data_IF_202269603043
#
_entry.id   IF_202269603043
#
_cell.length_a   1.000
_cell.length_b   1.000
_cell.length_c   1.000
_cell.angle_alpha   90.00
_cell.angle_beta   90.00
_cell.angle_gamma   90.00
#
_symmetry.space_group_name_H-M   'P 1'
#
loop_
_entity.id
_entity.type
_entity.pdbx_description
1 polymer ?
#
# COMPACT_ATOMS: atom_id res chain seq x y z
N UNK A 1 -15.74 12.99 47.36
CA UNK A 1 -14.51 12.70 46.79
C UNK A 1 -13.93 11.79 45.61
N UNK A 2 -14.10 10.19 45.99
CA UNK A 2 -13.55 9.29 45.68
C UNK A 2 -14.18 9.02 44.18
N UNK A 3 -15.58 9.34 43.97
CA UNK A 3 -15.94 9.11 42.62
C UNK A 3 -15.49 10.37 41.25
N UNK A 4 -14.69 11.48 41.43
CA UNK A 4 -14.52 12.49 40.54
C UNK A 4 -12.82 11.99 40.13
N UNK A 5 -12.33 11.30 41.26
CA UNK A 5 -11.11 10.93 40.50
C UNK A 5 -10.58 9.51 40.20
N UNK A 6 -11.88 8.76 40.06
CA UNK A 6 -12.21 7.52 39.36
C UNK A 6 -12.29 8.37 38.22
N UNK A 7 -13.25 9.16 37.73
CA UNK A 7 -13.80 9.80 36.29
C UNK A 7 -12.37 10.18 35.88
N UNK A 8 -11.90 10.72 36.72
CA UNK A 8 -10.39 11.97 35.99
C UNK A 8 -9.50 10.36 35.54
N UNK A 9 -8.88 9.75 36.33
CA UNK A 9 -8.36 8.43 35.97
C UNK A 9 -8.53 7.65 34.69
N UNK A 10 -9.64 7.25 34.50
CA UNK A 10 -10.84 6.93 33.07
C UNK A 10 -10.31 7.73 32.25
N UNK A 11 -10.38 9.00 32.49
CA UNK A 11 -10.33 9.67 31.07
C UNK A 11 -9.06 9.89 30.06
N UNK A 12 -8.18 9.94 31.79
CA UNK A 12 -6.78 9.98 31.49
C UNK A 12 -6.57 8.60 31.03
N UNK A 13 -6.92 7.35 31.04
CA UNK A 13 -6.58 6.27 30.63
C UNK A 13 -7.29 6.06 29.34
N UNK A 14 -8.31 6.56 28.66
CA UNK A 14 -8.85 6.56 27.38
C UNK A 14 -7.99 7.82 26.60
N UNK A 15 -7.22 8.93 26.74
CA UNK A 15 -6.81 9.69 26.37
C UNK A 15 -5.38 8.93 26.31
N UNK A 16 -4.81 8.89 26.94
CA UNK A 16 -3.31 7.56 26.74
C UNK A 16 -3.59 6.86 25.80
N UNK A 17 -4.54 5.86 26.00
CA UNK A 17 -4.79 5.05 24.50
C UNK A 17 -4.81 5.76 23.22
N UNK A 18 -5.95 6.71 23.06
CA UNK A 18 -5.92 7.60 22.15
C UNK A 18 -4.78 7.86 21.48
N UNK A 19 -3.57 8.31 22.13
CA UNK A 19 -2.08 9.15 21.48
C UNK A 19 -1.25 7.70 21.30
N UNK A 20 -1.76 6.43 21.98
CA UNK A 20 -0.39 5.78 21.68
C UNK A 20 -1.51 4.53 20.40
N UNK A 21 -2.31 5.00 20.18
CA UNK A 21 -2.53 4.20 19.22
C UNK A 21 -2.87 4.83 17.81
N UNK A 22 -3.07 6.15 17.92
CA UNK A 22 -2.66 7.37 16.85
C UNK A 22 -1.46 6.85 16.44
N UNK A 23 -0.41 7.15 17.38
CA UNK A 23 1.72 6.88 16.78
C UNK A 23 1.44 5.49 15.59
N UNK A 24 0.80 4.54 16.20
CA UNK A 24 0.94 3.11 15.13
C UNK A 24 0.64 3.20 13.55
N UNK A 25 -0.51 4.26 13.26
CA UNK A 25 -1.53 4.70 12.24
C UNK A 25 -0.78 5.71 11.42
N UNK A 26 0.44 6.46 12.38
CA UNK A 26 0.49 7.51 12.06
C UNK A 26 2.47 6.85 11.46
N UNK A 27 2.59 5.97 12.48
CA UNK A 27 4.83 5.35 12.27
C UNK A 27 3.81 4.38 10.60
N UNK A 28 3.08 3.52 10.79
CA UNK A 28 3.02 2.68 9.67
C UNK A 28 2.75 3.83 8.10
N UNK A 29 2.09 5.00 8.15
CA UNK A 29 2.06 5.85 7.30
C UNK A 29 3.25 6.65 6.93
N UNK A 30 3.98 6.84 8.06
CA UNK A 30 5.28 7.79 7.74
C UNK A 30 6.53 6.58 7.13
N UNK A 31 6.22 5.71 7.28
CA UNK A 31 7.22 4.28 7.04
C UNK A 31 6.73 4.26 5.65
N UNK A 32 5.43 3.99 5.18
CA UNK A 32 4.56 3.33 3.74
C UNK A 32 5.08 5.08 2.71
N UNK A 33 4.87 6.36 3.09
CA UNK A 33 4.78 7.10 1.97
C UNK A 33 6.58 7.82 2.13
N UNK A 34 7.54 6.86 2.50
CA UNK A 34 8.72 7.11 3.36
C UNK A 34 9.38 8.97 3.19
N UNK A 35 8.48 9.32 4.59
CA UNK A 35 8.21 10.42 4.31
C UNK A 35 8.54 12.06 3.41
N UNK A 36 7.42 11.69 2.60
CA UNK A 36 6.94 12.18 1.35
C UNK A 36 8.26 12.58 0.26
N UNK A 37 9.13 11.87 0.59
CA UNK A 37 10.72 11.87 -0.43
C UNK A 37 10.03 11.34 -1.92
N UNK A 38 10.46 11.92 -2.98
CA UNK A 38 10.42 10.79 -4.05
C UNK A 38 11.94 9.90 -4.16
N UNK A 39 11.35 8.68 -4.94
CA UNK A 39 12.65 7.87 -4.99
C UNK A 39 12.19 7.39 -6.24
N UNK A 40 13.46 6.80 -6.61
CA UNK A 40 13.17 4.80 -7.66
C UNK A 40 13.78 3.90 -6.35
N UNK A 41 12.92 2.81 -7.15
CA UNK A 41 13.45 1.82 -6.89
C UNK A 41 13.04 0.60 -7.52
N UNK A 42 13.59 -0.73 -7.55
CA UNK A 42 14.03 -1.95 -8.35
C UNK A 42 13.42 -3.18 -7.58
N UNK A 43 13.17 -4.03 -7.86
CA UNK A 43 12.65 -5.18 -6.82
C UNK A 43 12.01 -6.22 -7.99
N UNK A 44 11.62 -6.88 -6.87
CA UNK A 44 10.95 -8.32 -7.68
C UNK A 44 9.63 -8.24 -7.39
N UNK A 45 8.67 -9.00 -8.08
CA UNK A 45 7.31 -10.27 -7.59
C UNK A 45 7.35 -11.16 -8.18
N UNK A 46 7.97 -11.88 -6.94
CA UNK A 46 7.68 -13.26 -6.74
C UNK A 46 6.21 -13.75 -6.54
N UNK A 47 5.14 -14.34 -7.28
CA UNK A 47 3.86 -14.78 -7.47
C UNK A 47 3.77 -16.51 -6.97
N UNK A 48 3.38 -16.67 -5.84
CA UNK A 48 3.39 -18.20 -5.73
C UNK A 48 1.77 -18.69 -6.08
N UNK A 49 1.58 -19.66 -6.60
CA UNK A 49 0.46 -20.11 -7.15
C UNK A 49 0.89 -21.74 -7.05
N UNK A 50 -0.19 -22.58 -6.10
CA UNK A 50 -0.16 -23.79 -6.11
C UNK A 50 1.50 -24.72 -6.01
N UNK A 51 2.45 -23.93 -5.15
CA UNK A 51 3.46 -24.20 -4.78
C UNK A 51 4.32 -23.57 -6.42
N UNK A 52 3.64 -23.10 -7.12
CA UNK A 52 4.52 -22.99 -8.49
C UNK A 52 5.08 -21.39 -8.18
N UNK A 53 6.43 -20.92 -8.83
CA UNK A 53 7.02 -19.83 -8.49
C UNK A 53 6.68 -19.14 -10.19
N UNK A 54 6.22 -17.81 -10.28
CA UNK A 54 6.27 -16.95 -11.28
C UNK A 54 7.52 -15.83 -10.65
N UNK A 55 8.24 -15.47 -11.10
CA UNK A 55 8.48 -13.86 -11.01
C UNK A 55 8.73 -12.66 -12.03
N UNK A 56 8.34 -11.56 -11.59
CA UNK A 56 8.42 -10.53 -12.34
C UNK A 56 8.89 -9.24 -12.07
N UNK A 57 10.24 -8.81 -12.74
CA UNK A 57 10.99 -7.83 -12.35
C UNK A 57 10.22 -6.53 -12.21
N UNK A 58 10.32 -5.40 -11.59
CA UNK A 58 9.67 -3.95 -11.46
C UNK A 58 10.97 -2.88 -11.50
N UNK A 59 10.82 -1.90 -11.78
CA UNK A 59 11.24 -0.56 -11.67
C UNK A 59 10.18 0.35 -11.14
N UNK A 60 10.13 1.09 -10.08
CA UNK A 60 9.12 2.22 -9.79
C UNK A 60 9.80 3.48 -9.38
N UNK A 61 9.04 4.46 -10.00
CA UNK A 61 9.03 5.74 -9.39
C UNK A 61 8.08 6.26 -8.81
N UNK A 62 8.75 6.95 -7.47
CA UNK A 62 7.78 7.36 -6.16
C UNK A 62 7.63 8.58 -6.06
N UNK A 63 6.10 9.46 -6.17
CA UNK A 63 6.58 10.85 -5.75
C UNK A 63 5.24 11.05 -5.16
N UNK A 64 5.27 12.17 -4.45
CA UNK A 64 4.23 13.07 -3.23
C UNK A 64 2.70 12.70 -3.88
N UNK A 65 2.65 12.74 -5.03
CA UNK A 65 1.29 12.82 -6.03
C UNK A 65 1.29 11.68 -6.80
N UNK A 66 2.30 10.90 -7.43
CA UNK A 66 1.93 9.99 -8.46
C UNK A 66 2.97 8.64 -7.84
N UNK A 67 2.85 7.53 -8.74
CA UNK A 67 3.49 6.41 -8.63
C UNK A 67 3.79 5.61 -9.97
N UNK A 68 4.56 5.47 -10.28
CA UNK A 68 4.99 4.70 -11.93
C UNK A 68 5.48 3.82 -12.02
N UNK A 69 5.63 2.33 -11.87
CA UNK A 69 5.50 1.32 -12.29
C UNK A 69 5.74 0.32 -13.28
N UNK A 70 6.82 0.11 -14.18
CA UNK A 70 7.02 -0.62 -14.91
C UNK A 70 7.61 -2.29 -14.45
N UNK A 71 6.69 -3.43 -14.96
CA UNK A 71 6.65 -4.22 -14.93
C UNK A 71 7.45 -4.90 -16.37
N UNK A 72 8.89 -5.19 -15.77
CA UNK A 72 9.96 -5.60 -17.23
C UNK A 72 9.28 -6.78 -17.92
N UNK A 73 9.11 -7.76 -17.61
CA UNK A 73 8.58 -9.10 -18.07
C UNK A 73 7.30 -9.25 -19.14
N UNK A 74 6.64 -7.81 -18.90
CA UNK A 74 5.24 -7.55 -20.06
C UNK A 74 5.58 -6.83 -20.55
N UNK A 75 6.17 -5.96 -20.39
CA UNK A 75 6.82 -4.31 -20.90
C UNK A 75 5.80 -3.23 -20.61
N UNK A 76 5.39 -3.31 -19.60
CA UNK A 76 3.52 -2.78 -18.92
C UNK A 76 4.01 -1.52 -17.80
N UNK A 77 3.85 -0.44 -18.06
CA UNK A 77 4.13 0.65 -17.53
C UNK A 77 2.18 0.82 -16.52
N UNK A 78 2.29 1.20 -15.19
CA UNK A 78 1.21 1.50 -14.28
C UNK A 78 1.41 2.72 -13.95
N UNK A 79 1.14 3.61 -13.61
CA UNK A 79 0.19 5.24 -13.11
C UNK A 79 -0.54 5.20 -12.39
N UNK A 80 -0.30 5.48 -11.16
CA UNK A 80 -1.59 6.08 -9.75
C UNK A 80 -0.89 7.84 -9.71
N UNK A 81 -1.67 8.37 -10.13
CA UNK A 81 -1.81 9.59 -9.65
C UNK A 81 -3.32 10.20 -9.32
N UNK A 82 -3.47 11.93 -9.21
CA UNK A 82 -4.64 12.45 -9.02
C UNK A 82 -5.83 12.02 -9.40
N UNK A 83 -5.30 11.76 -10.90
CA UNK A 83 -6.78 11.29 -11.79
C UNK A 83 -7.25 9.52 -12.07
N UNK A 84 -6.40 9.13 -11.07
CA UNK A 84 -6.71 7.60 -10.89
C UNK A 84 -5.16 6.83 -11.47
N UNK A 85 -6.19 5.66 -11.65
CA UNK A 85 -4.87 4.22 -11.80
C UNK A 85 -5.38 4.15 -13.80
N UNK A 86 -4.06 4.19 -14.22
CA UNK A 86 -3.52 3.60 -15.66
C UNK A 86 -2.63 2.27 -15.75
N UNK A 87 -2.96 2.37 -16.95
CA UNK A 87 -2.20 0.98 -17.22
C UNK A 87 -2.07 1.44 -19.24
N UNK A 88 -0.88 1.36 -19.52
CA UNK A 88 -0.36 0.82 -20.68
C UNK A 88 0.81 -0.22 -20.92
N UNK A 89 0.57 -0.66 -21.97
CA UNK A 89 1.57 -1.75 -22.57
C UNK A 89 2.37 -1.21 -23.96
N UNK A 90 3.45 -1.27 -24.12
CA UNK A 90 4.39 -0.81 -25.04
C UNK A 90 3.59 -0.46 -25.94
N UNK A 91 3.01 -1.81 -26.66
CA UNK A 91 2.99 -1.79 -27.99
C UNK A 91 1.49 -1.07 -28.22
N UNK A 92 0.64 -0.43 -26.87
CA UNK A 92 -0.40 0.17 -26.79
C UNK A 92 -0.43 1.40 -27.41
N UNK A 93 -1.65 2.54 -27.79
CA UNK A 93 -1.48 3.69 -28.68
C UNK A 93 -1.69 4.22 -27.44
N UNK A 94 -2.65 3.50 -26.13
CA UNK A 94 -3.35 5.20 -25.40
C UNK A 94 -3.69 4.09 -24.11
N UNK A 95 -3.04 4.95 -22.69
CA UNK A 95 -3.48 4.16 -21.64
C UNK A 95 -4.73 3.83 -21.63
N UNK A 96 -4.79 2.79 -20.42
CA UNK A 96 -6.83 2.51 -20.42
C UNK A 96 -6.60 2.70 -18.84
N UNK A 97 -8.05 3.35 -18.09
CA UNK A 97 -8.18 3.75 -17.18
C UNK A 97 -8.36 2.66 -16.43
N UNK A 98 -7.82 2.10 -14.93
CA UNK A 98 -8.15 0.61 -14.21
C UNK A 98 -9.06 1.00 -13.19
N UNK A 99 -9.70 0.00 -12.59
CA UNK A 99 -9.98 0.52 -11.06
C UNK A 99 -8.79 -0.02 -9.92
N UNK A 100 -8.90 0.69 -8.69
CA UNK A 100 -7.76 -0.21 -7.61
C UNK A 100 -7.84 -1.43 -7.30
N UNK A 101 -8.90 -2.61 -7.75
CA UNK A 101 -8.64 -3.47 -7.89
C UNK A 101 -7.82 -4.67 -8.89
N UNK A 102 -7.52 -3.30 -9.99
CA UNK A 102 -6.98 -4.33 -10.89
C UNK A 102 -6.03 -5.27 -10.55
N UNK A 103 -5.71 -6.89 -10.82
CA UNK A 103 -4.42 -7.25 -10.26
C UNK A 103 -3.46 -7.11 -11.32
N UNK A 104 -2.48 -6.77 -10.63
CA UNK A 104 -0.52 -6.17 -11.16
C UNK A 104 -0.23 -7.76 -11.42
N UNK A 105 -0.23 -8.05 -10.80
CA UNK A 105 0.83 -9.58 -10.05
C UNK A 105 0.30 -10.29 -9.26
N UNK A 106 -0.45 -11.52 -9.76
CA UNK A 106 -0.32 -12.59 -8.35
C UNK A 106 -1.69 -12.46 -7.24
N UNK A 107 -1.58 -11.84 -6.59
CA UNK A 107 -2.52 -11.19 -5.22
C UNK A 107 -2.34 -10.22 -4.88
N UNK A 108 -1.68 -8.97 -5.74
CA UNK A 108 -1.21 -8.25 -5.37
C UNK A 108 -2.17 -7.19 -6.81
N UNK A 109 -2.82 -6.35 -6.12
CA UNK A 109 -3.75 -5.42 -7.23
C UNK A 109 -3.17 -3.92 -6.99
N UNK A 110 -3.66 -2.80 -7.85
CA UNK A 110 -3.38 -1.50 -7.77
C UNK A 110 -3.07 -0.91 -6.89
N UNK A 111 -4.38 -1.36 -6.02
CA UNK A 111 -4.63 -0.83 -4.65
C UNK A 111 -3.31 -1.03 -3.49
N UNK A 112 -3.05 -2.30 -3.38
CA UNK A 112 -1.95 -2.90 -2.50
C UNK A 112 -0.39 -2.22 -2.86
N UNK A 113 -0.33 -1.64 -3.91
CA UNK A 113 0.84 -1.51 -4.76
C UNK A 113 0.90 0.44 -5.03
N UNK A 114 0.19 0.27 -5.73
CA UNK A 114 0.28 1.72 -6.06
C UNK A 114 -0.76 3.09 -5.10
N UNK A 115 -1.24 3.06 -3.98
CA UNK A 115 -2.09 3.81 -3.21
C UNK A 115 -0.63 4.57 -2.79
N UNK A 116 -1.26 5.92 -3.17
CA UNK A 116 -0.38 7.17 -2.94
C UNK A 116 -0.29 7.52 -1.88
N UNK A 117 -1.61 7.53 -1.03
CA UNK A 117 -1.00 8.11 0.51
C UNK A 117 -2.58 7.21 1.19
N UNK A 118 -2.00 6.15 2.08
CA UNK A 118 -2.88 5.69 2.80
C UNK A 118 -3.91 6.38 3.72
N UNK A 119 -3.49 7.57 4.46
CA UNK A 119 -4.64 8.40 5.24
C UNK A 119 -5.24 9.32 4.32
N UNK A 120 -5.27 9.20 3.33
CA UNK A 120 -6.34 9.42 1.88
C UNK A 120 -7.64 8.27 1.92
N UNK A 121 -6.86 6.91 1.89
CA UNK A 121 -7.89 5.98 2.14
C UNK A 121 -8.67 6.07 3.42
N UNK A 122 -8.18 5.57 4.21
CA UNK A 122 -8.44 5.17 5.11
C UNK A 122 -8.35 6.45 6.63
N UNK A 123 -9.38 6.26 7.73
CA UNK A 123 -9.52 6.74 9.03
C UNK A 123 -9.18 5.88 10.28
N UNK A 124 -8.43 6.26 11.37
CA UNK A 124 -9.06 5.30 12.81
C UNK A 124 -10.74 5.56 12.40
N UNK A 125 -10.72 4.13 12.89
CA UNK A 125 -12.05 3.97 13.71
C UNK A 125 -11.94 3.82 15.27
N UNK A 126 -11.02 2.83 16.04
CA UNK A 126 -11.09 1.97 16.80
C UNK A 126 -9.78 1.69 17.11
N UNK A 127 -9.34 1.55 18.19
CA UNK A 127 -7.76 1.46 19.18
C UNK A 127 -8.18 0.20 19.80
N UNK A 128 -7.94 -0.73 19.26
CA UNK A 128 -7.66 -2.14 20.11
C UNK A 128 -6.98 -2.52 21.06
N UNK A 129 -5.90 -1.76 20.77
CA UNK A 129 -4.85 -2.61 21.94
C UNK A 129 -3.34 -1.38 21.17
N UNK A 130 -2.46 -1.54 22.13
CA UNK A 130 -1.45 -0.59 21.33
C UNK A 130 -0.29 -0.63 20.55
N UNK A 131 -1.21 -2.20 20.11
CA UNK A 131 -0.48 -2.58 18.70
C UNK A 131 -1.55 -3.04 17.78
N UNK A 132 -2.51 -2.60 17.81
CA UNK A 132 -3.54 -2.64 16.80
C UNK A 132 -4.60 -1.96 16.50
N UNK A 133 -5.03 -1.63 15.57
CA UNK A 133 -5.89 -0.76 15.55
C UNK A 133 -6.76 -0.82 14.27
N UNK A 134 -8.23 -0.76 14.24
CA UNK A 134 -9.08 -0.64 13.19
C UNK A 134 -9.44 0.58 12.40
N UNK A 135 -9.51 0.70 10.79
CA UNK A 135 -9.34 1.87 9.61
C UNK A 135 -10.58 1.08 9.40
N UNK A 136 -11.65 2.14 8.58
CA UNK A 136 -12.79 2.57 8.12
C UNK A 136 -12.28 3.48 6.92
N UNK A 137 -12.49 3.27 5.64
CA UNK A 137 -12.54 4.26 4.47
C UNK A 137 -12.79 5.07 4.46
N UNK A 138 -12.16 5.91 3.68
CA UNK A 138 -12.62 7.17 3.61
C UNK A 138 -13.45 7.97 2.01
N UNK A 139 -12.40 7.03 1.31
CA UNK A 139 -13.10 7.30 -0.03
C UNK A 139 -13.56 6.09 -0.52
N UNK A 140 -14.53 6.40 -1.32
CA UNK A 140 -15.26 5.17 -2.48
C UNK A 140 -14.71 4.41 -2.55
N UNK A 141 -13.83 4.98 -3.83
CA UNK A 141 -12.65 3.97 -4.64
C UNK A 141 -11.66 3.29 -4.01
N UNK A 142 -11.48 3.22 -3.03
CA UNK A 142 -11.23 2.35 -2.00
C UNK A 142 -11.83 1.09 -1.73
N UNK A 143 -11.12 -0.39 -2.25
CA UNK A 143 -11.74 -1.50 -2.75
C UNK A 143 -12.01 -2.23 -1.59
N UNK A 144 -11.36 -1.75 -0.37
CA UNK A 144 -11.71 -2.58 0.93
C UNK A 144 -12.56 -1.41 1.49
N UNK A 145 -13.52 -1.83 2.69
CA UNK A 145 -14.45 -1.39 3.72
C UNK A 145 -14.06 -0.64 4.97
N UNK A 146 -12.97 -1.66 5.30
CA UNK A 146 -12.15 -1.80 6.95
C UNK A 146 -10.92 -2.70 6.48
N UNK A 147 -10.05 -1.82 7.30
CA UNK A 147 -8.77 -2.56 7.99
C UNK A 147 -8.69 -2.56 9.09
N UNK A 148 -7.55 -3.53 9.74
CA UNK A 148 -7.22 -3.91 10.69
C UNK A 148 -5.63 -4.13 11.07
N UNK A 149 -5.22 -2.77 11.54
CA UNK A 149 -3.73 -2.62 11.31
C UNK A 149 -3.08 -3.33 12.81
N UNK A 150 -2.18 -4.17 12.70
CA UNK A 150 -1.43 -4.47 13.91
C UNK A 150 0.29 -4.45 13.53
N UNK A 151 0.99 -3.81 14.49
CA UNK A 151 2.35 -4.00 15.12
C UNK A 151 2.36 -5.55 14.83
N UNK A 152 3.68 -6.41 14.62
CA UNK A 152 4.33 -7.33 14.20
C UNK A 152 5.73 -7.63 14.45
N UNK A 153 6.21 -8.76 14.90
CA UNK A 153 7.89 -8.42 15.10
C UNK A 153 8.67 -8.59 13.43
N UNK A 154 9.15 -7.03 13.64
CA UNK A 154 9.94 -6.43 12.60
C UNK A 154 9.41 -5.77 11.15
N UNK A 155 7.62 -5.62 12.10
CA UNK A 155 7.24 -4.98 10.97
C UNK A 155 5.54 -4.49 11.26
N UNK A 156 4.38 -4.91 10.37
CA UNK A 156 3.28 -4.55 9.83
C UNK A 156 2.54 -5.47 9.47
N UNK A 157 1.29 -6.07 10.27
CA UNK A 157 0.40 -6.76 9.22
C UNK A 157 -0.74 -6.17 8.88
N UNK A 158 -1.70 -5.83 7.74
CA UNK A 158 -2.76 -5.00 7.72
C UNK A 158 -3.78 -6.04 6.81
N UNK A 159 -5.01 -6.65 7.44
CA UNK A 159 -6.10 -7.47 6.83
C UNK A 159 -7.30 -6.32 6.91
N UNK A 160 -7.43 -6.83 5.26
CA UNK A 160 -8.40 -6.00 4.69
C UNK A 160 -9.83 -6.67 4.39
N UNK A 161 -11.13 -5.85 4.75
CA UNK A 161 -12.57 -6.43 4.91
C UNK A 161 -13.35 -5.91 3.96
N UNK A 162 -14.58 -6.44 3.85
CA UNK A 162 -15.81 -5.94 2.79
C UNK A 162 -16.72 -4.99 4.18
N UNK A 163 -17.51 -4.69 3.76
CA UNK A 163 -18.62 -4.27 4.43
C UNK A 163 -19.24 -5.40 5.49
N UNK A 164 -19.15 -6.27 4.93
CA UNK A 164 -20.00 -7.46 5.86
C UNK A 164 -18.74 -8.03 7.15
N UNK A 165 -17.81 -7.70 7.00
CA UNK A 165 -17.06 -7.48 7.62
C UNK A 165 -16.06 -9.30 7.71
N UNK A 166 -16.48 -9.58 6.36
CA UNK A 166 -15.47 -11.05 5.91
C UNK A 166 -14.37 -10.41 5.13
N UNK A 167 -13.11 -11.10 5.30
CA UNK A 167 -11.59 -10.98 5.31
C UNK A 167 -11.53 -11.37 3.76
N UNK A 168 -10.88 -10.23 3.04
CA UNK A 168 -10.59 -10.09 1.37
C UNK A 168 -9.28 -10.84 1.32
N UNK A 169 -8.18 -9.57 2.43
CA UNK A 169 -6.65 -9.29 1.67
C UNK A 169 -6.45 -9.48 3.34
N UNK A 170 -4.95 -9.96 3.00
CA UNK A 170 -3.29 -10.22 4.41
C UNK A 170 -2.73 -9.07 3.20
N UNK A 171 -2.17 -8.03 3.74
CA UNK A 171 -1.08 -7.94 3.46
C UNK A 171 0.25 -7.68 4.84
N UNK A 172 1.72 -8.25 4.72
CA UNK A 172 2.48 -8.25 5.70
C UNK A 172 3.28 -7.47 4.97
N UNK A 173 4.11 -6.37 5.84
CA UNK A 173 4.94 -4.90 5.65
C UNK A 173 6.48 -5.46 6.28
N UNK A 174 7.18 -5.80 6.04
CA UNK A 174 8.79 -6.14 6.72
C UNK A 174 9.56 -4.96 6.61
N UNK A 175 10.03 -4.60 7.93
CA UNK A 175 11.21 -3.08 8.02
C UNK A 175 12.19 -3.60 7.52
N UNK A 176 13.02 -2.91 7.24
CA UNK A 176 14.53 -2.74 6.99
C UNK A 176 15.00 -1.36 6.69
N UNK A 177 16.05 -0.43 7.59
CA UNK A 177 16.86 0.39 7.77
C UNK A 177 15.19 1.54 7.11
N UNK A 178 14.21 1.60 8.30
CA UNK A 178 13.34 2.18 8.51
C UNK A 178 12.22 2.43 7.76
N UNK A 179 12.08 1.26 6.38
CA UNK A 179 11.89 1.44 5.03
C UNK A 179 10.85 0.03 4.88
N UNK A 180 9.70 0.27 4.15
CA UNK A 180 9.39 -1.26 4.13
C UNK A 180 10.33 -1.75 2.56
N UNK A 181 10.50 -3.07 2.64
CA UNK A 181 12.00 -3.34 1.60
C UNK A 181 10.87 -4.96 1.06
N UNK A 182 10.29 -5.47 2.31
CA UNK A 182 9.83 -6.77 1.99
C UNK A 182 8.14 -6.92 2.30
N UNK A 183 7.50 -6.72 1.00
CA UNK A 183 6.22 -7.00 1.37
C UNK A 183 5.24 -8.30 0.74
N UNK A 184 4.71 -8.81 1.31
CA UNK A 184 3.82 -10.18 1.44
C UNK A 184 2.48 -9.82 0.96
N UNK A 185 1.60 -10.08 -0.12
CA UNK A 185 0.37 -10.44 -0.09
C UNK A 185 -0.40 -11.34 -0.11
N UNK A 186 -1.40 -11.80 0.06
CA UNK A 186 -2.35 -12.86 0.48
C UNK A 186 -3.80 -12.01 -0.05
N UNK A 187 -4.49 -13.14 -0.88
CA UNK A 187 -5.87 -13.19 -1.37
C UNK A 187 -6.83 -14.42 -1.00
N UNK A 188 -7.44 -13.70 0.11
CA UNK A 188 -8.51 -14.93 1.50
C UNK A 188 -9.49 -14.84 0.47
N UNK A 189 -10.09 -14.33 -0.25
CA UNK A 189 -11.21 -15.36 -0.83
C UNK A 189 -10.65 -16.16 -1.88
N UNK A 190 -10.04 -16.15 -2.49
CA UNK A 190 -9.70 -17.17 -3.78
C UNK A 190 -8.56 -18.51 -3.45
N UNK A 191 -8.98 -19.26 -2.41
CA UNK A 191 -7.75 -20.46 -2.16
C UNK A 191 -6.43 -19.34 -1.58
N UNK A 192 -6.22 -19.82 -0.34
CA UNK A 192 -5.34 -19.26 0.61
C UNK A 192 -3.55 -19.56 -0.28
N UNK A 193 -3.84 -20.38 -0.92
CA UNK A 193 -2.24 -21.03 -1.71
C UNK A 193 -2.24 -19.82 -2.82
N UNK A 194 -2.39 -18.38 -2.75
CA UNK A 194 -2.01 -17.70 -3.69
C UNK A 194 -1.57 -16.44 -2.89
N UNK A 195 -0.32 -16.30 -2.93
CA UNK A 195 0.40 -14.91 -2.56
C UNK A 195 1.41 -14.25 -3.72
N UNK A 196 1.51 -13.58 -3.29
CA UNK A 196 2.44 -12.49 -3.98
C UNK A 196 3.96 -11.98 -3.06
N UNK A 197 4.60 -12.22 -2.86
CA UNK A 197 6.00 -11.66 -2.64
C UNK A 197 6.53 -10.51 -3.42
N UNK A 198 6.79 -8.71 -2.99
CA UNK A 198 7.34 -7.99 -3.01
C UNK A 198 8.76 -8.02 -2.34
N UNK A 199 9.83 -7.84 -3.27
CA UNK A 199 11.01 -7.43 -2.89
C UNK A 199 11.81 -6.77 -3.22
N UNK A 200 11.74 -5.69 -2.75
CA UNK A 200 12.59 -4.04 -3.03
C UNK A 200 14.29 -4.74 -2.73
N UNK A 201 14.92 -4.53 -4.05
CA UNK A 201 16.70 -5.15 -3.77
C UNK A 201 16.97 -3.58 -4.02
N UNK A 202 16.83 -2.51 -4.44
CA UNK A 202 17.12 -0.89 -4.36
C UNK A 202 16.40 0.30 -4.17
N UNK A 203 16.76 1.09 -3.83
CA UNK A 203 16.25 2.01 -3.95
C UNK A 203 17.22 4.04 -3.82
N UNK A 204 17.08 4.29 -4.47
CA UNK A 204 17.92 5.65 -4.46
C UNK A 204 16.78 7.00 -4.82
N UNK A 205 17.35 8.26 -4.58
CA UNK A 205 16.47 9.92 -4.49
C UNK A 205 16.36 9.57 -6.21
N UNK A 206 15.25 10.40 -6.25
CA UNK A 206 14.66 11.05 -7.22
C UNK A 206 14.27 12.32 -7.74
N UNK A 207 14.70 13.25 -8.48
CA UNK A 207 14.29 14.43 -8.90
C UNK A 207 13.21 14.81 -9.47
N UNK A 208 12.48 13.82 -10.28
CA UNK A 208 11.06 13.89 -11.36
C UNK A 208 10.57 14.75 -10.67
N UNK A 209 9.41 16.05 -11.32
CA UNK A 209 8.55 16.41 -11.28
C UNK A 209 6.98 15.97 -11.89
N UNK A 210 6.21 15.93 -10.43
CA UNK A 210 5.14 16.05 -10.56
C UNK A 210 4.26 15.84 -11.94
N UNK A 211 4.42 16.84 -12.29
CA UNK A 211 4.18 17.70 -13.71
C UNK A 211 3.92 16.68 -15.05
N UNK A 212 5.23 15.86 -14.78
CA UNK A 212 5.48 14.77 -16.25
C UNK A 212 4.55 13.23 -15.94
N UNK A 213 4.00 13.25 -14.71
CA UNK A 213 3.51 11.89 -14.82
C UNK A 213 1.77 11.89 -14.67
N UNK A 214 1.38 12.22 -15.73
CA UNK A 214 0.28 12.05 -16.13
C UNK A 214 -0.49 11.18 -17.35
N UNK A 215 -1.58 10.60 -17.82
CA UNK A 215 -2.23 9.94 -18.11
C UNK A 215 -1.70 9.72 -19.79
N UNK A 216 -1.81 10.58 -20.27
CA UNK A 216 -1.65 10.96 -21.12
C UNK A 216 0.12 11.20 -22.23
N UNK A 217 0.57 11.33 -21.06
CA UNK A 217 2.40 11.25 -21.40
C UNK A 217 3.13 9.37 -21.14
N UNK A 218 1.96 8.82 -20.64
CA UNK A 218 2.48 7.44 -20.24
C UNK A 218 3.29 6.90 -21.61
N UNK A 219 3.01 7.31 -22.79
CA UNK A 219 4.00 6.38 -23.91
C UNK A 219 5.16 7.09 -23.87
N UNK A 220 5.62 7.96 -23.55
CA UNK A 220 6.86 8.63 -22.75
C UNK A 220 7.74 8.08 -21.99
N UNK A 221 6.85 7.48 -20.78
CA UNK A 221 7.77 7.13 -19.61
C UNK A 221 8.23 6.42 -19.64
N UNK A 222 7.94 5.33 -20.64
CA UNK A 222 8.52 4.26 -21.27
C UNK A 222 10.23 4.56 -21.11
N UNK A 223 10.83 5.77 -21.79
CA UNK A 223 11.72 5.99 -21.78
C UNK A 223 13.02 6.46 -20.81
N UNK A 224 11.98 6.31 -19.40
CA UNK A 224 12.48 6.10 -18.21
C UNK A 224 13.16 5.06 -18.12
N UNK A 225 12.54 4.01 -18.17
CA UNK A 225 13.18 2.88 -18.16
C UNK A 225 14.05 1.79 -19.33
N UNK A 226 14.47 2.74 -19.67
CA UNK A 226 15.62 2.12 -20.49
C UNK A 226 17.10 1.95 -20.20
#
# INVERSE_FOLDING_TARGET
MCKKIVKILFIISILSFNLYSQNIFDDFVKIYNRDGKNYKMSGTFTDIKDGKKKVNNFDMIVGKDYKLMYLKNNNTLFLANNQGYFVQSKNQVSPLKISGSYVVTGAANMNDLMSINFTDDYKLDKVVSDEEVNLVKKNRSVPYAKATLKKIAGGYSIDFFDNSGKALKRGIYKIKDNYFNDMEFYNLIINTNTSTVCNISKTEPSSSSSSYFRSENMKMLFSLFK
#
